data_IF_648029432032
#
_entry.id   IF_648029432032
#
_cell.length_a   1.000
_cell.length_b   1.000
_cell.length_c   1.000
_cell.angle_alpha   90.00
_cell.angle_beta   90.00
_cell.angle_gamma   90.00
#
_symmetry.space_group_name_H-M   'P 1'
#
loop_
_entity.id
_entity.type
_entity.pdbx_description
1 polymer ?
#
# COMPACT_ATOMS: atom_id res chain seq x y z
N UNK A 1 0.17 -30.94 25.80
CA UNK A 1 0.26 -29.52 25.96
C UNK A 1 0.57 -28.73 27.27
N UNK A 2 1.44 -27.52 27.35
CA UNK A 2 1.74 -26.51 28.24
C UNK A 2 0.94 -25.08 27.89
N UNK A 3 0.49 -24.54 29.01
CA UNK A 3 -0.55 -23.19 29.37
C UNK A 3 0.46 -22.45 30.28
N UNK A 4 0.88 -21.17 29.18
CA UNK A 4 1.17 -20.07 29.96
C UNK A 4 0.87 -19.09 29.96
N UNK A 5 0.30 -18.29 31.29
CA UNK A 5 -0.81 -17.23 31.25
C UNK A 5 0.61 -16.16 31.76
N UNK A 6 0.15 -15.25 30.86
CA UNK A 6 0.95 -14.09 31.38
C UNK A 6 -0.08 -13.09 32.14
N UNK A 7 0.06 -12.02 33.21
CA UNK A 7 -0.42 -11.26 33.40
C UNK A 7 0.08 -10.06 33.72
N UNK A 8 -0.77 -9.12 33.12
CA UNK A 8 -0.47 -7.21 33.08
C UNK A 8 -0.47 -7.35 34.80
N UNK A 9 0.56 -6.16 35.15
CA UNK A 9 0.56 -5.20 36.10
C UNK A 9 -0.78 -4.49 36.16
N UNK A 10 -1.67 -4.21 37.07
CA UNK A 10 -2.71 -3.36 36.86
C UNK A 10 -1.91 -2.07 36.91
N UNK A 11 -2.34 -0.95 36.16
CA UNK A 11 -1.73 0.43 36.16
C UNK A 11 -2.09 1.26 37.61
N UNK A 12 -1.35 2.12 37.94
CA UNK A 12 -2.06 2.55 38.82
C UNK A 12 -3.27 2.94 39.20
N UNK A 13 -3.83 2.52 40.12
CA UNK A 13 -5.58 2.44 40.07
C UNK A 13 -5.66 3.76 40.73
N UNK A 14 -6.72 4.96 40.06
CA UNK A 14 -7.27 5.77 40.64
C UNK A 14 -8.05 5.55 41.41
N UNK A 15 -8.49 6.38 42.75
CA UNK A 15 -9.04 5.98 44.35
C UNK A 15 -10.01 4.92 44.48
N UNK A 16 -11.06 4.64 43.90
CA UNK A 16 -11.94 3.70 43.98
C UNK A 16 -11.86 2.30 43.10
N UNK A 17 -11.43 1.54 42.95
CA UNK A 17 -11.40 0.71 42.18
C UNK A 17 -10.39 -0.38 42.47
N UNK A 18 -10.76 -1.38 43.05
CA UNK A 18 -9.91 -2.49 44.00
C UNK A 18 -8.95 -3.22 42.57
N UNK A 19 -7.91 -4.08 43.03
CA UNK A 19 -6.74 -4.38 41.84
C UNK A 19 -7.55 -5.42 41.21
N UNK A 20 -8.04 -5.74 39.83
CA UNK A 20 -8.39 -6.41 39.14
C UNK A 20 -6.87 -7.01 38.65
N UNK A 21 -6.59 -8.23 38.41
CA UNK A 21 -5.49 -8.87 37.74
C UNK A 21 -6.32 -9.12 36.12
N UNK A 22 -5.27 -8.43 35.16
CA UNK A 22 -5.01 -8.52 33.58
C UNK A 22 -4.71 -9.29 33.04
N UNK A 23 -5.74 -10.33 32.07
CA UNK A 23 -5.00 -11.17 31.60
C UNK A 23 -4.58 -10.31 30.04
N UNK A 24 -3.07 -10.77 30.36
CA UNK A 24 -2.41 -10.50 28.92
C UNK A 24 -2.58 -11.22 27.64
N UNK A 25 -2.19 -12.35 28.04
CA UNK A 25 -1.86 -13.61 27.24
C UNK A 25 -2.13 -15.25 27.87
N UNK A 26 -2.80 -15.60 26.47
CA UNK A 26 -2.81 -17.69 27.11
C UNK A 26 -2.03 -18.12 26.27
N UNK A 27 -0.82 -18.50 25.99
CA UNK A 27 -0.12 -19.29 25.31
C UNK A 27 -0.72 -20.86 25.22
N UNK A 28 -1.30 -21.29 24.33
CA UNK A 28 -1.28 -22.90 24.61
C UNK A 28 -0.33 -23.74 23.40
N UNK A 29 0.80 -24.33 24.30
CA UNK A 29 1.79 -24.75 23.38
C UNK A 29 1.80 -26.47 23.25
N UNK A 30 1.28 -26.84 21.99
CA UNK A 30 1.71 -28.35 22.28
C UNK A 30 1.31 -28.67 20.90
N UNK A 31 0.60 -30.07 20.72
CA UNK A 31 0.80 -31.33 21.72
C UNK A 31 2.16 -31.87 21.94
N UNK A 32 2.61 -31.59 23.13
CA UNK A 32 4.54 -32.42 23.66
C UNK A 32 4.61 -33.52 23.50
N UNK A 33 5.65 -34.02 22.89
CA UNK A 33 5.72 -35.97 22.68
C UNK A 33 5.03 -36.17 21.80
N UNK A 34 4.08 -35.59 21.05
CA UNK A 34 3.40 -36.40 19.68
C UNK A 34 3.98 -35.69 18.75
N UNK A 35 4.78 -36.82 17.96
CA UNK A 35 5.02 -37.08 16.63
C UNK A 35 3.40 -36.44 15.71
N UNK A 36 3.81 -35.57 15.57
CA UNK A 36 2.50 -34.76 14.81
C UNK A 36 2.91 -35.33 13.05
N UNK A 37 1.68 -35.82 12.13
CA UNK A 37 1.94 -36.10 10.67
C UNK A 37 2.62 -34.69 9.97
N UNK A 38 3.24 -35.09 8.87
CA UNK A 38 3.82 -33.72 8.34
C UNK A 38 2.47 -32.56 8.09
N UNK A 39 2.72 -31.62 8.38
CA UNK A 39 1.49 -30.66 8.43
C UNK A 39 1.31 -30.40 7.01
N UNK A 40 0.46 -29.68 6.28
CA UNK A 40 0.74 -29.38 4.96
C UNK A 40 2.34 -28.25 4.07
N UNK A 41 2.66 -27.40 5.10
CA UNK A 41 3.53 -26.51 5.12
C UNK A 41 5.19 -27.53 4.61
N UNK A 42 4.90 -28.44 5.66
CA UNK A 42 5.90 -29.68 5.04
C UNK A 42 6.05 -30.48 3.81
N UNK A 43 4.96 -30.85 3.67
CA UNK A 43 4.65 -31.55 2.30
C UNK A 43 4.74 -30.41 1.04
N UNK A 44 4.70 -29.19 1.54
CA UNK A 44 4.86 -28.21 0.10
C UNK A 44 6.61 -27.56 0.08
N UNK A 45 7.38 -28.57 1.31
CA UNK A 45 8.82 -27.80 1.15
C UNK A 45 9.40 -29.53 1.11
N UNK A 46 9.26 -30.58 1.63
CA UNK A 46 9.98 -31.70 1.58
C UNK A 46 9.45 -32.30 0.35
N UNK A 47 9.39 -32.43 -0.58
CA UNK A 47 8.84 -32.71 -1.98
C UNK A 47 9.13 -34.18 -2.06
N UNK A 48 10.44 -34.98 -1.86
CA UNK A 48 11.20 -35.90 -1.79
C UNK A 48 11.23 -36.90 -0.74
N UNK A 49 11.12 -37.64 -0.51
CA UNK A 49 11.25 -39.08 -0.42
C UNK A 49 12.70 -39.89 0.02
N UNK A 50 13.41 -39.78 0.90
CA UNK A 50 14.48 -40.62 0.26
C UNK A 50 14.50 -42.12 0.20
N UNK A 51 13.55 -42.84 0.53
CA UNK A 51 12.95 -44.56 0.71
C UNK A 51 11.80 -44.23 -0.51
N UNK A 52 11.51 -43.59 -1.64
CA UNK A 52 11.20 -43.83 -2.41
C UNK A 52 11.86 -43.78 -3.80
N UNK A 53 11.11 -44.64 -4.63
CA UNK A 53 11.81 -45.63 -5.84
C UNK A 53 12.33 -47.15 -5.24
N UNK A 54 13.02 -47.33 -6.75
CA UNK A 54 13.60 -48.38 -6.87
C UNK A 54 14.45 -49.04 -7.69
N UNK A 55 15.68 -48.52 -7.32
CA UNK A 55 16.44 -48.29 -5.83
C UNK A 55 16.49 -47.43 -5.23
N UNK A 56 16.00 -46.96 -3.66
CA UNK A 56 15.67 -46.08 -3.20
C UNK A 56 16.75 -44.49 -3.62
N UNK A 57 15.94 -43.52 -3.77
CA UNK A 57 17.24 -42.59 -4.35
C UNK A 57 17.83 -42.17 -3.77
N UNK A 58 17.70 -42.16 -2.02
CA UNK A 58 18.84 -41.92 -1.18
C UNK A 58 18.59 -40.31 -0.51
N UNK A 59 19.05 -39.90 0.86
CA UNK A 59 19.09 -39.17 1.43
C UNK A 59 19.54 -37.61 0.60
N UNK A 60 20.98 -37.93 0.14
CA UNK A 60 21.53 -36.86 -0.47
C UNK A 60 20.96 -36.34 -1.59
N UNK A 61 20.64 -37.27 -2.75
CA UNK A 61 20.07 -37.02 -3.79
C UNK A 61 18.74 -36.26 -3.34
N UNK A 62 17.96 -36.64 -2.48
CA UNK A 62 16.55 -36.21 -2.08
C UNK A 62 16.85 -34.51 -1.49
N UNK A 63 17.41 -34.56 -0.77
CA UNK A 63 17.90 -33.14 -0.02
C UNK A 63 18.44 -32.39 -1.58
N UNK A 64 18.86 -32.41 -2.48
CA UNK A 64 19.20 -31.76 -3.35
C UNK A 64 17.99 -31.48 -4.08
N UNK A 65 17.18 -32.24 -4.72
CA UNK A 65 16.09 -32.10 -5.16
C UNK A 65 15.28 -31.10 -4.70
N UNK A 66 15.02 -31.37 -3.06
CA UNK A 66 14.63 -30.18 -1.85
C UNK A 66 14.71 -29.36 -2.30
N UNK A 67 16.09 -28.87 -2.40
CA UNK A 67 16.85 -27.52 -2.35
C UNK A 67 16.80 -26.65 -3.77
N UNK A 68 16.91 -27.83 -5.30
CA UNK A 68 16.52 -27.09 -6.12
C UNK A 68 15.02 -26.16 -6.00
N UNK A 69 14.20 -27.36 -5.85
CA UNK A 69 12.53 -27.05 -6.15
C UNK A 69 12.50 -25.47 -5.02
N UNK A 70 13.30 -25.56 -3.48
CA UNK A 70 13.16 -24.21 -2.57
C UNK A 70 13.83 -23.09 -2.90
N UNK A 71 14.93 -23.65 -3.49
CA UNK A 71 15.89 -22.06 -3.86
C UNK A 71 14.86 -22.31 -5.09
N UNK A 72 15.00 -22.19 -6.35
CA UNK A 72 13.89 -22.13 -7.23
C UNK A 72 12.85 -20.78 -7.42
N UNK A 73 12.29 -21.36 -6.33
CA UNK A 73 10.97 -20.33 -5.93
C UNK A 73 11.42 -18.98 -4.74
N UNK A 74 12.35 -19.34 -4.00
CA UNK A 74 13.03 -18.40 -3.09
C UNK A 74 13.53 -17.47 -4.15
N UNK A 75 15.17 -17.80 -4.52
CA UNK A 75 15.94 -16.98 -5.50
C UNK A 75 14.93 -16.58 -7.04
N UNK A 76 13.86 -16.90 -7.05
CA UNK A 76 13.08 -16.64 -8.32
C UNK A 76 13.49 -17.27 -9.59
N UNK A 77 14.49 -18.05 -9.64
CA UNK A 77 15.33 -17.93 -10.66
C UNK A 77 15.91 -19.80 -10.34
N UNK A 78 16.22 -20.85 -10.91
CA UNK A 78 16.72 -21.95 -11.21
C UNK A 78 18.23 -21.83 -10.25
N UNK A 79 18.89 -22.11 -9.34
CA UNK A 79 19.90 -21.97 -8.97
C UNK A 79 20.87 -22.89 -9.62
N UNK A 80 22.28 -22.04 -9.65
CA UNK A 80 23.42 -22.50 -10.54
C UNK A 80 23.81 -24.01 -9.78
N UNK A 81 24.77 -24.73 -10.41
CA UNK A 81 24.95 -25.62 -9.88
C UNK A 81 26.05 -25.77 -8.82
N UNK A 82 26.99 -24.74 -9.17
CA UNK A 82 28.02 -24.19 -8.00
C UNK A 82 27.40 -23.33 -6.73
N UNK A 83 25.89 -23.21 -6.89
CA UNK A 83 24.84 -22.55 -5.51
C UNK A 83 24.31 -23.43 -4.85
N UNK A 84 24.04 -24.72 -5.87
CA UNK A 84 23.49 -25.86 -5.18
C UNK A 84 24.43 -26.31 -4.14
N UNK A 85 25.53 -26.57 -4.60
CA UNK A 85 26.91 -27.28 -4.05
C UNK A 85 27.40 -26.59 -2.72
N UNK A 86 27.01 -25.25 -2.97
CA UNK A 86 27.75 -24.27 -1.27
C UNK A 86 26.22 -24.73 -0.49
N UNK A 87 24.64 -24.87 -1.01
CA UNK A 87 23.58 -25.10 -0.14
C UNK A 87 23.78 -26.39 0.28
N UNK A 88 24.32 -27.42 -0.21
CA UNK A 88 24.20 -28.70 0.63
C UNK A 88 25.38 -28.89 0.75
N UNK A 89 26.88 -28.35 0.80
CA UNK A 89 27.52 -28.12 1.80
C UNK A 89 26.99 -27.64 3.30
N UNK A 90 26.07 -26.98 3.65
CA UNK A 90 25.34 -26.38 4.89
C UNK A 90 24.67 -27.89 5.17
N UNK A 91 24.34 -28.86 4.26
CA UNK A 91 23.05 -29.73 4.44
C UNK A 91 23.98 -30.82 5.07
N UNK A 92 25.32 -30.84 4.42
CA UNK A 92 26.40 -32.03 4.72
C UNK A 92 27.33 -31.81 5.80
N UNK A 93 27.33 -30.63 6.41
CA UNK A 93 27.67 -29.92 7.85
C UNK A 93 27.12 -30.59 8.59
N UNK A 94 25.98 -30.22 8.77
CA UNK A 94 24.34 -30.84 9.97
C UNK A 94 24.99 -32.42 9.94
N UNK A 95 24.31 -32.89 8.72
CA UNK A 95 24.26 -34.42 8.40
C UNK A 95 25.82 -35.01 9.27
N UNK A 96 26.67 -34.41 8.73
CA UNK A 96 28.11 -35.21 8.96
C UNK A 96 28.51 -34.66 10.52
N UNK A 97 27.94 -34.13 11.25
CA UNK A 97 27.48 -33.78 12.59
C UNK A 97 26.70 -34.64 13.32
N UNK A 98 25.56 -35.15 12.95
CA UNK A 98 25.05 -36.63 13.34
C UNK A 98 23.58 -35.78 13.84
N UNK A 99 23.43 -34.51 12.95
CA UNK A 99 21.81 -34.19 13.12
C UNK A 99 21.14 -35.49 11.95
N UNK A 100 19.70 -34.92 12.16
CA UNK A 100 18.48 -35.70 11.71
C UNK A 100 18.84 -35.09 10.12
N UNK A 101 17.82 -36.39 9.37
CA UNK A 101 17.95 -35.66 8.20
C UNK A 101 17.15 -34.67 7.59
N UNK A 102 15.98 -34.22 8.19
CA UNK A 102 15.15 -33.14 8.50
C UNK A 102 16.12 -32.04 8.78
N UNK A 103 16.65 -31.89 9.78
CA UNK A 103 17.25 -30.60 10.34
C UNK A 103 18.61 -30.53 9.62
N UNK A 104 18.72 -31.42 8.70
CA UNK A 104 20.12 -31.54 7.69
C UNK A 104 19.65 -30.45 6.61
N UNK A 105 18.48 -30.59 6.02
CA UNK A 105 17.96 -29.98 5.29
C UNK A 105 17.79 -28.76 5.44
N UNK A 106 16.87 -28.77 7.03
CA UNK A 106 16.52 -27.09 7.26
C UNK A 106 17.42 -26.01 7.57
N UNK A 107 18.73 -26.90 7.85
CA UNK A 107 20.16 -26.12 8.00
C UNK A 107 20.35 -25.47 6.58
N UNK A 108 20.35 -26.03 5.48
CA UNK A 108 20.68 -25.73 3.90
C UNK A 108 19.23 -24.62 3.49
N UNK A 109 18.24 -25.21 4.08
CA UNK A 109 17.29 -23.92 3.62
C UNK A 109 16.66 -22.58 4.23
N UNK A 110 17.79 -22.61 5.77
CA UNK A 110 18.19 -21.37 6.33
C UNK A 110 19.41 -20.50 5.70
N UNK A 111 20.07 -21.44 5.15
CA UNK A 111 21.23 -20.74 4.18
C UNK A 111 20.50 -20.15 2.94
N UNK A 112 19.30 -20.55 2.45
CA UNK A 112 18.42 -20.00 0.84
C UNK A 112 17.82 -19.22 1.03
N UNK A 113 17.23 -18.60 2.75
CA UNK A 113 16.58 -17.53 3.24
C UNK A 113 17.72 -16.39 3.79
N UNK A 114 19.18 -16.55 3.80
CA UNK A 114 19.50 -16.08 4.59
C UNK A 114 20.58 -14.97 3.59
N UNK A 115 20.60 -15.66 2.19
CA UNK A 115 21.40 -15.22 1.23
C UNK A 115 20.94 -13.64 0.19
N UNK A 116 21.51 -13.42 -0.18
CA UNK A 116 21.33 -12.41 -0.62
C UNK A 116 20.08 -12.19 -2.10
N UNK A 117 20.39 -13.21 -2.32
CA UNK A 117 19.33 -13.83 -3.56
C UNK A 117 17.84 -14.00 -2.78
N UNK A 118 17.86 -14.24 -2.01
CA UNK A 118 16.41 -13.67 -0.73
C UNK A 118 15.78 -12.62 -1.02
N UNK A 119 17.04 -12.04 -0.49
CA UNK A 119 16.89 -10.57 0.57
C UNK A 119 16.41 -9.73 -0.15
N UNK A 120 17.10 -9.59 -1.38
CA UNK A 120 17.13 -8.60 -2.24
C UNK A 120 16.51 -9.30 -3.66
N UNK A 121 16.00 -8.56 -4.57
CA UNK A 121 15.75 -8.94 -5.67
C UNK A 121 16.89 -8.10 -7.06
N UNK A 122 17.55 -8.60 -6.64
CA UNK A 122 19.08 -8.55 -7.39
C UNK A 122 19.01 -8.79 -9.08
N UNK A 123 19.37 -8.07 -9.78
CA UNK A 123 19.77 -7.85 -11.47
C UNK A 123 21.08 -8.07 -11.32
N UNK A 124 21.46 -9.08 -11.73
CA UNK A 124 23.20 -8.32 -12.31
C UNK A 124 23.32 -7.98 -13.64
N UNK A 125 23.98 -6.96 -13.72
CA UNK A 125 25.08 -6.73 -14.68
C UNK A 125 26.12 -7.75 -15.41
N UNK A 126 25.93 -8.30 -16.53
CA UNK A 126 27.53 -9.02 -16.88
C UNK A 126 28.30 -7.90 -17.48
N UNK A 127 28.43 -7.09 -17.52
CA UNK A 127 28.92 -6.02 -17.71
C UNK A 127 28.90 -4.62 -16.59
N UNK A 128 29.22 -4.51 -15.68
CA UNK A 128 28.83 -3.15 -14.71
C UNK A 128 29.73 -2.31 -15.21
N UNK A 129 30.67 -1.82 -16.11
CA UNK A 129 31.08 -1.08 -16.79
C UNK A 129 30.07 -0.32 -18.06
N UNK A 130 29.77 -1.16 -18.62
CA UNK A 130 28.84 -0.63 -19.58
C UNK A 130 27.50 0.25 -19.25
N UNK A 131 27.50 1.43 -19.74
CA UNK A 131 26.43 2.57 -19.82
C UNK A 131 25.80 2.49 -20.74
N UNK A 132 25.15 1.04 -21.66
CA UNK A 132 24.65 1.23 -22.55
C UNK A 132 23.23 -0.12 -21.88
N UNK A 133 21.71 0.36 -21.87
CA UNK A 133 21.00 -0.30 -21.14
C UNK A 133 20.77 -1.74 -21.73
N UNK A 134 20.11 -2.55 -20.67
CA UNK A 134 20.41 -4.06 -21.24
C UNK A 134 19.15 -4.69 -21.26
N UNK A 135 18.43 -5.34 -22.12
CA UNK A 135 17.27 -6.13 -21.31
C UNK A 135 17.13 -6.92 -20.60
N UNK A 136 16.20 -7.16 -19.34
CA UNK A 136 16.32 -7.90 -18.46
C UNK A 136 15.65 -9.46 -19.30
N UNK A 137 16.33 -10.51 -17.94
CA UNK A 137 16.24 -11.78 -18.91
C UNK A 137 14.74 -12.30 -18.26
N UNK A 138 13.72 -13.43 -18.57
CA UNK A 138 13.00 -13.78 -18.15
C UNK A 138 12.53 -13.90 -16.86
N UNK A 139 13.47 -13.95 -16.02
CA UNK A 139 13.62 -14.52 -14.29
C UNK A 139 13.00 -12.78 -13.76
N UNK A 140 14.40 -12.14 -14.67
CA UNK A 140 13.90 -10.55 -14.11
C UNK A 140 12.86 -10.44 -14.08
N UNK A 141 12.45 -10.46 -15.37
CA UNK A 141 10.92 -9.58 -15.73
C UNK A 141 9.99 -10.59 -15.25
N UNK A 142 9.75 -11.74 -14.88
CA UNK A 142 8.90 -12.57 -14.14
C UNK A 142 8.75 -11.73 -12.41
N UNK A 143 10.21 -11.96 -12.06
CA UNK A 143 10.39 -11.16 -10.46
C UNK A 143 9.49 -9.64 -10.72
N UNK A 144 9.98 -8.68 -11.40
CA UNK A 144 9.40 -7.72 -11.67
C UNK A 144 7.92 -7.79 -11.35
N UNK A 145 7.16 -8.20 -12.40
CA UNK A 145 5.64 -8.30 -12.68
C UNK A 145 5.64 -9.20 -11.60
N UNK A 146 5.74 -10.13 -10.39
CA UNK A 146 5.33 -10.65 -9.57
C UNK A 146 5.10 -9.43 -8.56
N UNK A 147 6.26 -9.17 -7.82
CA UNK A 147 5.93 -7.81 -6.78
C UNK A 147 5.96 -6.36 -7.27
N UNK A 148 5.38 -6.04 -8.65
CA UNK A 148 4.43 -5.05 -9.17
C UNK A 148 2.99 -5.84 -8.51
N UNK A 149 2.34 -6.98 -9.34
CA UNK A 149 0.91 -6.54 -9.39
C UNK A 149 0.72 -7.98 -7.84
N UNK A 150 1.70 -8.56 -7.35
CA UNK A 150 1.01 -9.57 -6.40
C UNK A 150 1.81 -9.32 -5.07
N UNK A 151 2.67 -8.59 -4.40
CA UNK A 151 3.64 -8.07 -3.73
C UNK A 151 4.57 -9.46 -3.26
N UNK A 152 4.51 -10.47 -3.92
CA UNK A 152 5.31 -11.59 -3.93
C UNK A 152 5.82 -12.43 -4.78
N UNK A 153 6.28 -13.71 -4.91
CA UNK A 153 6.93 -14.52 -5.60
C UNK A 153 6.73 -14.30 -7.00
N UNK A 154 6.78 -15.03 -8.12
CA UNK A 154 5.97 -15.24 -9.44
C UNK A 154 5.33 -16.83 -9.39
N UNK A 155 4.67 -17.23 -9.79
CA UNK A 155 4.42 -18.40 -9.98
C UNK A 155 5.05 -19.27 -10.65
N UNK A 156 4.33 -20.94 -10.90
CA UNK A 156 5.12 -21.73 -11.50
C UNK A 156 4.61 -21.23 -13.02
N UNK A 157 4.00 -20.93 -13.17
CA UNK A 157 3.22 -20.36 -14.49
C UNK A 157 4.06 -18.98 -15.25
N UNK A 158 4.55 -18.28 -14.55
CA UNK A 158 5.75 -17.53 -14.59
C UNK A 158 7.01 -17.70 -14.60
N UNK A 159 7.27 -18.46 -13.84
CA UNK A 159 8.67 -19.40 -13.84
C UNK A 159 8.97 -19.75 -14.75
N UNK A 160 8.39 -20.92 -15.39
CA UNK A 160 8.20 -21.43 -16.71
C UNK A 160 8.06 -20.89 -17.84
N UNK A 161 7.36 -19.45 -18.04
CA UNK A 161 7.16 -18.83 -19.02
C UNK A 161 9.22 -17.89 -19.36
N UNK A 162 9.17 -17.71 -17.99
CA UNK A 162 10.56 -17.13 -17.88
C UNK A 162 11.74 -18.23 -18.55
N UNK A 163 12.03 -19.27 -18.18
CA UNK A 163 12.85 -20.62 -18.62
C UNK A 163 12.88 -20.90 -19.85
N UNK A 164 11.80 -20.58 -20.08
CA UNK A 164 11.42 -21.21 -21.75
C UNK A 164 11.96 -20.09 -22.80
N UNK A 165 12.47 -18.56 -22.31
CA UNK A 165 12.50 -17.10 -22.77
C UNK A 165 11.16 -16.11 -23.48
N UNK A 166 9.77 -16.95 -23.45
CA UNK A 166 8.83 -16.42 -23.65
C UNK A 166 8.51 -15.15 -22.68
N UNK A 167 8.99 -15.22 -21.84
CA UNK A 167 8.45 -13.71 -21.52
C UNK A 167 8.75 -12.67 -21.55
N UNK A 168 9.98 -12.39 -22.52
CA UNK A 168 10.22 -11.51 -22.95
C UNK A 168 9.30 -10.63 -23.89
N UNK A 169 8.64 -11.70 -24.59
CA UNK A 169 7.13 -11.39 -25.77
C UNK A 169 6.27 -10.19 -25.25
N UNK A 170 6.20 -9.57 -25.85
CA UNK A 170 5.38 -8.21 -25.44
C UNK A 170 3.83 -8.92 -25.55
N UNK A 171 3.47 -9.81 -26.28
CA UNK A 171 1.68 -10.20 -26.22
C UNK A 171 1.99 -11.60 -24.74
N UNK A 172 2.46 -12.14 -24.43
CA UNK A 172 2.90 -12.98 -23.68
C UNK A 172 2.83 -12.06 -21.86
N UNK A 173 3.34 -10.92 -22.32
CA UNK A 173 3.50 -9.88 -21.04
C UNK A 173 2.28 -9.15 -20.74
N UNK A 174 1.41 -9.27 -22.14
CA UNK A 174 -0.14 -8.66 -22.28
C UNK A 174 -0.54 -9.65 -21.45
N UNK A 175 -0.96 -10.69 -21.88
CA UNK A 175 -1.60 -11.94 -21.65
C UNK A 175 -1.48 -12.04 -19.70
N UNK A 176 -0.04 -11.82 -19.44
CA UNK A 176 0.20 -12.45 -17.89
C UNK A 176 -0.07 -11.08 -17.30
N UNK A 177 -0.19 -9.72 -17.38
CA UNK A 177 -0.80 -9.11 -16.68
C UNK A 177 -1.94 -9.10 -16.26
N UNK A 178 -2.60 -9.18 -17.77
CA UNK A 178 -4.48 -9.67 -17.55
C UNK A 178 -4.59 -10.89 -16.67
N UNK A 179 -4.21 -12.16 -16.63
CA UNK A 179 -3.90 -12.69 -16.10
C UNK A 179 -4.10 -12.85 -14.43
N UNK A 180 -2.82 -11.96 -14.49
CA UNK A 180 -2.59 -11.78 -12.32
C UNK A 180 -3.13 -10.74 -12.37
N UNK A 181 -4.04 -9.57 -12.67
CA UNK A 181 -5.07 -8.82 -12.40
C UNK A 181 -6.06 -9.63 -12.02
N UNK A 182 -6.42 -10.46 -12.65
CA UNK A 182 -7.31 -11.22 -11.93
C UNK A 182 -7.61 -12.09 -10.85
N UNK A 183 -5.91 -12.77 -10.77
CA UNK A 183 -6.06 -13.18 -9.51
C UNK A 183 -6.16 -12.92 -7.75
N UNK A 184 -6.82 -13.31 -7.47
CA UNK A 184 -6.69 -12.85 -5.75
C UNK A 184 -5.64 -12.18 -4.83
N UNK A 185 -4.28 -12.44 -5.38
CA UNK A 185 -3.01 -12.07 -5.01
C UNK A 185 -3.35 -10.68 -5.68
N UNK A 186 -3.93 -9.97 -6.63
CA UNK A 186 -3.94 -8.78 -7.01
C UNK A 186 -4.47 -7.89 -5.91
N UNK A 187 -5.09 -8.49 -4.64
CA UNK A 187 -5.66 -7.77 -3.93
C UNK A 187 -4.17 -7.00 -2.72
N UNK A 188 -3.39 -7.17 -2.78
CA UNK A 188 -2.11 -6.62 -2.38
C UNK A 188 -1.69 -5.28 -3.20
N UNK A 189 -2.82 -5.04 -3.73
CA UNK A 189 -2.50 -3.91 -4.78
C UNK A 189 -3.01 -2.95 -4.21
N UNK A 190 -4.44 -2.93 -3.07
CA UNK A 190 -4.83 -2.36 -2.60
C UNK A 190 -4.00 -2.15 -1.31
N UNK A 191 -3.64 -3.12 -0.92
CA UNK A 191 -2.44 -3.18 0.96
C UNK A 191 -1.25 -2.18 0.73
N UNK A 192 -0.47 -2.72 -0.33
CA UNK A 192 0.31 -1.60 -0.85
C UNK A 192 0.46 -0.51 -1.43
N UNK A 193 0.40 -0.62 -3.13
CA UNK A 193 0.18 0.75 -3.56
C UNK A 193 -0.94 1.51 -3.16
N UNK A 194 -2.02 1.41 -2.53
CA UNK A 194 -3.10 2.09 -1.92
C UNK A 194 -2.98 2.54 -0.90
N UNK A 195 -1.89 1.43 0.25
CA UNK A 195 -2.10 1.69 1.52
C UNK A 195 -1.12 3.23 1.50
N UNK A 196 -0.11 2.83 0.83
CA UNK A 196 1.01 4.16 0.70
C UNK A 196 0.85 5.49 0.10
N UNK A 197 0.12 5.38 -1.58
CA UNK A 197 -0.55 6.09 -1.76
C UNK A 197 -1.54 7.23 -1.10
N UNK A 198 -2.58 6.37 -1.23
CA UNK A 198 -4.02 6.44 -0.79
C UNK A 198 -4.32 6.91 0.38
N UNK A 199 -3.46 6.46 1.42
CA UNK A 199 -3.44 6.66 3.18
C UNK A 199 -4.52 5.53 3.54
N UNK A 200 -4.89 4.72 2.83
CA UNK A 200 -6.17 3.59 3.08
C UNK A 200 -5.61 3.02 4.84
N UNK A 201 -4.71 3.10 5.24
CA UNK A 201 -4.02 2.64 6.73
C UNK A 201 -3.53 3.69 7.68
N UNK A 202 -4.12 4.47 7.31
CA UNK A 202 -2.81 6.05 8.30
C UNK A 202 -4.11 6.08 9.75
N UNK A 203 -5.57 5.60 9.04
CA UNK A 203 -6.35 5.99 9.87
C UNK A 203 -6.13 5.02 11.45
N UNK A 204 -5.17 4.13 11.24
CA UNK A 204 -5.02 3.46 12.30
C UNK A 204 -3.92 3.85 13.72
N UNK A 205 -3.56 4.84 12.85
CA UNK A 205 -2.50 5.66 13.86
C UNK A 205 -3.07 7.37 14.96
N UNK A 206 -5.00 7.30 14.19
CA UNK A 206 -5.08 8.58 14.50
C UNK A 206 -5.60 8.18 16.14
N UNK A 207 -5.60 9.76 16.32
CA UNK A 207 -6.19 9.94 17.83
C UNK A 207 -6.94 10.68 18.05
N UNK A 208 -8.76 10.28 17.66
CA UNK A 208 -9.37 11.74 17.64
C UNK A 208 -9.80 12.00 19.29
N UNK A 209 -9.69 13.25 19.77
CA UNK A 209 -10.14 13.50 21.69
C UNK A 209 -11.49 12.60 21.71
N UNK A 210 -11.47 12.00 23.06
CA UNK A 210 -12.65 11.18 23.14
C UNK A 210 -13.14 11.97 24.04
N UNK A 211 -12.97 13.39 24.44
CA UNK A 211 -14.19 14.04 25.08
C UNK A 211 -15.24 14.71 23.87
N UNK A 212 -13.87 15.50 22.68
CA UNK A 212 -14.94 15.95 21.89
C UNK A 212 -15.51 15.76 20.83
N UNK A 213 -14.84 13.58 20.65
CA UNK A 213 -15.03 12.79 19.46
C UNK A 213 -15.78 11.36 20.20
N UNK A 214 -16.75 11.36 21.24
CA UNK A 214 -16.89 10.22 21.69
C UNK A 214 -17.67 8.93 21.33
N UNK A 215 -18.21 9.56 20.03
CA UNK A 215 -18.87 8.34 18.62
C UNK A 215 -17.65 7.41 18.04
N UNK A 216 -16.17 8.09 18.05
CA UNK A 216 -15.61 7.63 17.45
C UNK A 216 -14.31 6.72 18.42
N UNK A 217 -14.98 4.89 18.22
CA UNK A 217 -13.67 3.77 18.75
C UNK A 217 -13.53 2.77 17.53
N UNK A 218 -12.77 2.20 18.06
CA UNK A 218 -11.77 1.37 17.55
C UNK A 218 -12.48 0.83 16.22
N UNK A 219 -14.11 0.03 16.72
CA UNK A 219 -14.46 -0.50 15.58
C UNK A 219 -15.29 0.38 14.46
N UNK A 220 -15.19 1.61 14.49
CA UNK A 220 -15.63 2.74 13.69
C UNK A 220 -14.45 2.43 13.00
N UNK A 221 -13.26 3.02 13.40
CA UNK A 221 -11.77 3.43 13.05
C UNK A 221 -11.86 1.96 12.20
N UNK A 222 -11.88 0.46 12.48
CA UNK A 222 -12.19 -0.36 11.41
C UNK A 222 -12.52 -0.67 10.02
N UNK A 223 -14.28 0.17 10.39
CA UNK A 223 -15.09 0.09 9.41
C UNK A 223 -14.79 0.93 8.35
N UNK A 224 -13.97 2.36 8.70
CA UNK A 224 -13.23 3.36 8.11
C UNK A 224 -12.36 2.71 7.31
N UNK A 225 -11.60 1.78 7.38
CA UNK A 225 -10.54 1.35 6.64
C UNK A 225 -11.05 0.34 6.25
N UNK A 226 -11.97 -0.53 6.27
CA UNK A 226 -12.59 -1.25 5.71
C UNK A 226 -12.85 -0.84 4.26
N UNK A 227 -14.07 -0.04 4.31
CA UNK A 227 -14.59 1.17 3.41
C UNK A 227 -13.57 2.04 2.59
N UNK A 228 -12.36 2.48 2.86
CA UNK A 228 -11.61 2.75 1.92
C UNK A 228 -10.77 1.75 1.14
N UNK A 229 -10.16 0.39 1.62
CA UNK A 229 -9.85 -0.39 1.12
C UNK A 229 -11.01 -0.74 0.31
N UNK A 230 -12.09 -1.32 0.26
CA UNK A 230 -13.47 -1.35 -0.02
C UNK A 230 -13.38 -0.53 -1.61
N UNK A 231 -13.27 0.65 -1.29
CA UNK A 231 -13.57 1.69 -2.55
C UNK A 231 -12.63 2.03 -3.24
N UNK A 232 -11.39 1.79 -2.77
CA UNK A 232 -9.74 1.72 -3.92
C UNK A 232 -10.06 0.25 -4.57
N UNK A 233 -10.06 -0.70 -3.66
CA UNK A 233 -10.42 -2.10 -4.54
C UNK A 233 -11.31 -2.40 -5.30
N UNK A 234 -12.61 -1.74 -5.30
CA UNK A 234 -13.36 -1.73 -6.48
C UNK A 234 -13.00 -1.17 -7.84
N UNK A 235 -11.87 0.15 -7.75
CA UNK A 235 -11.87 1.09 -8.84
C UNK A 235 -10.24 0.33 -9.73
N UNK A 236 -9.42 0.12 -8.41
CA UNK A 236 -8.24 -0.52 -9.21
C UNK A 236 -8.26 -2.07 -9.56
N UNK A 237 -9.32 -2.79 -9.14
CA UNK A 237 -9.65 -4.54 -9.35
C UNK A 237 -10.64 -4.50 -9.97
N UNK A 238 -11.63 -4.07 -9.96
CA UNK A 238 -12.83 -3.87 -11.11
C UNK A 238 -12.61 -3.22 -11.86
N UNK A 239 -11.09 -2.56 -12.41
CA UNK A 239 -10.94 -1.83 -13.91
C UNK A 239 -11.75 -0.92 -13.99
N UNK A 240 -12.20 -0.34 -12.88
CA UNK A 240 -13.07 1.13 -13.65
C UNK A 240 -11.96 2.36 -13.79
N UNK A 241 -12.82 3.23 -14.11
CA UNK A 241 -11.89 4.75 -14.12
C UNK A 241 -11.49 4.86 -12.89
N UNK A 242 -9.89 5.00 -13.12
CA UNK A 242 -9.43 5.81 -11.81
C UNK A 242 -9.78 7.49 -11.57
N UNK A 243 -10.05 7.69 -12.36
CA UNK A 243 -10.76 8.84 -11.85
C UNK A 243 -11.94 9.03 -10.79
N UNK A 244 -12.49 7.94 -10.83
CA UNK A 244 -13.75 7.55 -9.82
C UNK A 244 -12.89 7.40 -8.61
N UNK A 245 -11.61 7.66 -8.13
CA UNK A 245 -10.88 7.99 -7.00
C UNK A 245 -10.57 9.42 -6.56
N UNK A 246 -10.97 10.46 -7.23
CA UNK A 246 -11.42 11.66 -6.82
C UNK A 246 -12.60 12.63 -6.99
N UNK A 247 -13.47 11.81 -7.68
CA UNK A 247 -15.37 12.35 -7.85
C UNK A 247 -16.29 10.88 -7.70
N UNK A 248 -15.29 9.77 -7.44
CA UNK A 248 -16.55 8.43 -7.60
C UNK A 248 -17.31 8.73 -5.94
N UNK A 249 -18.76 8.72 -6.44
CA UNK A 249 -19.56 8.49 -4.53
C UNK A 249 -20.28 7.31 -4.23
N UNK A 250 -19.71 6.18 -5.27
CA UNK A 250 -20.02 4.98 -4.99
C UNK A 250 -19.61 4.48 -3.48
N UNK A 251 -19.35 4.01 -2.57
CA UNK A 251 -18.66 3.35 -1.51
C UNK A 251 -19.68 2.63 -0.92
N UNK A 252 -18.72 1.75 -0.08
CA UNK A 252 -19.02 0.32 1.09
C UNK A 252 -19.18 0.76 2.29
N UNK A 253 -20.32 0.50 2.83
CA UNK A 253 -21.15 1.08 4.41
C UNK A 253 -21.11 -0.03 4.75
N UNK A 254 -20.49 -0.49 6.13
CA UNK A 254 -21.59 -1.18 6.91
C UNK A 254 -22.56 -0.38 7.60
N UNK A 255 -23.74 -1.06 8.80
CA UNK A 255 -24.47 -0.65 9.92
C UNK A 255 -23.64 0.80 10.45
N UNK A 256 -22.31 0.46 10.88
CA UNK A 256 -22.04 1.55 11.61
C UNK A 256 -21.21 2.83 11.22
N UNK A 257 -20.51 2.65 9.98
CA UNK A 257 -20.74 3.81 8.94
C UNK A 257 -22.01 4.50 8.70
N UNK A 258 -22.89 3.43 8.19
CA UNK A 258 -24.31 4.04 7.85
C UNK A 258 -24.77 5.22 9.24
N UNK A 259 -24.96 4.88 10.00
CA UNK A 259 -24.84 5.92 11.72
C UNK A 259 -23.81 6.52 11.80
N UNK A 260 -23.24 6.75 10.91
CA UNK A 260 -21.93 7.61 11.21
C UNK A 260 -21.92 8.79 10.19
N UNK A 261 -22.47 8.15 9.35
CA UNK A 261 -22.79 9.37 8.08
C UNK A 261 -24.42 9.49 8.10
N UNK A 262 -25.17 8.94 8.68
CA UNK A 262 -26.79 9.72 8.96
C UNK A 262 -27.33 8.82 7.72
N UNK A 263 -26.94 7.90 7.05
CA UNK A 263 -28.09 7.28 5.74
C UNK A 263 -28.49 5.91 6.44
N UNK A 264 -29.38 5.30 5.65
CA UNK A 264 -30.09 4.47 5.84
C UNK A 264 -29.07 3.01 5.94
N UNK A 265 -28.75 1.98 6.86
CA UNK A 265 -27.81 0.70 7.17
C UNK A 265 -28.61 -0.33 6.10
N UNK A 266 -27.32 -0.95 5.41
CA UNK A 266 -27.17 -2.42 4.73
C UNK A 266 -28.49 -2.81 4.81
N UNK A 267 -28.84 -3.67 4.22
CA UNK A 267 -30.38 -4.40 4.44
C UNK A 267 -29.66 -5.91 4.94
N UNK A 268 -27.90 -6.07 4.57
CA UNK A 268 -27.42 -7.46 5.06
C UNK A 268 -26.58 -7.12 6.03
N UNK A 269 -26.53 -8.00 6.80
CA UNK A 269 -24.83 -8.14 7.74
C UNK A 269 -23.85 -7.70 6.52
N UNK A 270 -23.34 -7.15 6.80
CA UNK A 270 -21.73 -7.25 6.39
C UNK A 270 -21.05 -5.49 5.89
N UNK A 271 -20.83 -5.49 4.46
CA UNK A 271 -20.75 -3.99 3.75
C UNK A 271 -21.19 -4.08 2.49
N UNK A 272 -22.21 -3.46 2.27
CA UNK A 272 -22.87 -3.25 1.14
C UNK A 272 -22.46 -1.72 0.09
N UNK A 273 -22.62 -1.34 -1.18
CA UNK A 273 -22.57 -0.51 -1.91
C UNK A 273 -23.54 0.30 -2.32
N UNK A 274 -23.24 1.70 -1.63
CA UNK A 274 -24.33 2.73 -2.13
C UNK A 274 -23.96 3.93 -2.32
N UNK A 275 -24.97 4.45 -3.04
CA UNK A 275 -24.23 6.25 -3.52
C UNK A 275 -24.57 6.77 -2.55
N UNK A 276 -23.46 7.73 -2.04
CA UNK A 276 -23.22 8.46 -0.98
C UNK A 276 -22.75 10.29 -2.11
N UNK A 277 -23.75 10.77 -2.87
CA UNK A 277 -23.16 12.23 -3.27
C UNK A 277 -22.63 12.72 -2.58
N UNK A 278 -22.44 13.57 -1.54
CA UNK A 278 -22.30 13.98 -0.58
C UNK A 278 -20.83 13.49 0.27
N UNK A 279 -20.67 12.75 -0.76
CA UNK A 279 -18.93 12.01 -0.30
C UNK A 279 -18.63 11.62 -1.77
N UNK A 280 -18.26 12.85 -2.08
CA UNK A 280 -17.25 12.37 -3.79
C UNK A 280 -15.24 12.00 -3.62
N UNK A 281 -15.00 10.85 -4.25
CA UNK A 281 -13.60 10.31 -4.33
C UNK A 281 -13.45 9.98 -2.96
N UNK A 282 -12.44 10.00 -2.65
CA UNK A 282 -11.40 9.67 -1.56
C UNK A 282 -11.05 10.44 -0.67
N UNK A 283 -11.27 11.85 -1.11
CA UNK A 283 -10.73 12.99 -0.15
C UNK A 283 -12.46 13.26 0.87
N UNK A 284 -13.12 12.56 0.67
CA UNK A 284 -14.22 12.71 1.32
C UNK A 284 -14.67 11.64 2.18
N UNK A 285 -14.49 10.42 2.19
CA UNK A 285 -14.21 9.23 3.06
C UNK A 285 -13.58 9.49 4.50
N UNK A 286 -14.46 9.06 5.90
CA UNK A 286 -14.04 9.35 6.82
C UNK A 286 -12.95 8.71 7.44
N UNK A 287 -12.46 7.74 6.95
CA UNK A 287 -10.87 7.05 7.54
C UNK A 287 -10.06 7.91 7.01
N UNK A 288 -10.34 8.60 5.96
CA UNK A 288 -9.09 9.29 4.77
C UNK A 288 -9.24 10.77 5.33
N UNK A 289 -10.31 11.48 5.67
CA UNK A 289 -10.33 12.97 6.63
C UNK A 289 -10.15 12.84 7.94
N UNK A 290 -10.26 11.75 8.74
CA UNK A 290 -9.53 11.44 10.34
C UNK A 290 -8.49 11.55 10.10
N UNK A 291 -7.62 10.38 9.38
CA UNK A 291 -6.20 10.84 9.15
C UNK A 291 -5.33 11.46 8.92
N UNK A 292 -5.88 12.56 8.46
CA UNK A 292 -5.71 13.87 7.81
C UNK A 292 -6.06 14.98 8.67
N UNK A 293 -6.91 14.85 10.04
CA UNK A 293 -7.48 15.57 11.26
C UNK A 293 -6.30 15.71 12.28
N UNK A 294 -6.25 16.87 13.04
CA UNK A 294 -5.63 16.99 14.70
C UNK A 294 -7.00 16.00 15.37
N UNK A 295 -6.10 15.83 16.45
CA UNK A 295 -6.98 15.07 17.32
C UNK A 295 -8.43 15.47 17.33
N UNK A 296 -8.48 17.29 17.97
CA UNK A 296 -9.14 18.12 18.67
C UNK A 296 -10.47 18.40 17.55
N UNK A 297 -9.63 18.66 16.08
CA UNK A 297 -10.10 19.69 15.09
C UNK A 297 -10.03 19.44 13.38
N UNK A 298 -10.28 19.58 12.40
CA UNK A 298 -10.17 19.34 11.17
C UNK A 298 -8.53 19.82 11.12
N UNK A 299 -8.02 19.85 9.79
CA UNK A 299 -6.94 20.43 9.21
C UNK A 299 -6.78 20.94 7.72
N UNK A 300 -7.12 21.58 6.94
CA UNK A 300 -7.43 22.21 5.76
C UNK A 300 -6.04 22.04 5.32
N UNK A 301 -4.91 22.80 5.91
CA UNK A 301 -3.64 22.31 5.54
C UNK A 301 -3.32 20.74 4.75
N UNK A 302 -3.64 19.94 5.88
CA UNK A 302 -2.82 18.71 5.87
C UNK A 302 -3.54 18.22 4.78
N UNK A 303 -4.82 18.04 4.62
CA UNK A 303 -5.80 17.67 3.60
C UNK A 303 -5.60 18.33 2.15
N UNK A 304 -5.39 19.54 2.18
CA UNK A 304 -5.04 20.13 0.78
C UNK A 304 -3.15 19.82 0.41
N UNK A 305 -2.56 20.12 0.99
CA UNK A 305 -1.29 19.14 1.06
C UNK A 305 -1.41 18.02 0.47
N UNK A 306 -1.88 16.96 1.22
CA UNK A 306 -2.00 15.84 0.76
C UNK A 306 -2.55 15.79 -0.59
N UNK A 307 -3.67 16.48 -0.84
CA UNK A 307 -4.34 16.54 -2.74
C UNK A 307 -3.09 17.18 -3.19
N UNK A 308 -2.44 18.02 -3.40
CA UNK A 308 -1.32 18.72 -4.28
C UNK A 308 -0.53 17.59 -4.34
N UNK A 309 -0.23 16.93 -3.20
CA UNK A 309 1.34 16.21 -3.38
C UNK A 309 0.79 14.65 -3.96
N UNK A 310 -0.22 14.35 -3.75
CA UNK A 310 -1.23 12.87 -3.91
C UNK A 310 -1.32 12.89 -5.35
N UNK A 311 -2.32 13.80 -5.52
CA UNK A 311 -3.12 13.26 -6.73
C UNK A 311 -2.90 14.68 -8.23
N UNK A 312 -1.97 15.68 -7.59
CA UNK A 312 -1.43 16.48 -8.53
C UNK A 312 0.23 16.37 -8.93
N UNK A 313 0.87 15.94 -7.92
CA UNK A 313 2.08 15.78 -7.86
C UNK A 313 2.82 16.43 -7.94
N UNK A 314 2.38 17.79 -6.93
CA UNK A 314 3.38 19.08 -6.92
C UNK A 314 4.04 19.00 -5.71
N UNK A 315 4.59 18.29 -5.10
CA UNK A 315 4.77 18.67 -3.45
C UNK A 315 4.98 19.90 -3.00
N UNK A 316 4.24 20.53 -1.45
CA UNK A 316 4.92 21.90 -1.83
C UNK A 316 6.47 21.80 -1.12
N UNK A 317 7.13 22.96 -0.98
CA UNK A 317 8.55 23.17 -0.32
C UNK A 317 8.40 23.26 1.26
N UNK A 318 9.61 22.29 1.72
CA UNK A 318 9.66 21.90 2.90
C UNK A 318 9.00 23.17 3.79
N UNK A 319 8.95 23.47 4.93
CA UNK A 319 8.33 24.09 5.99
C UNK A 319 9.76 24.42 6.47
N UNK A 320 10.04 26.37 6.31
CA UNK A 320 11.23 26.68 6.79
C UNK A 320 11.26 26.65 8.18
N UNK A 321 12.79 26.43 8.82
CA UNK A 321 13.00 26.08 10.00
C UNK A 321 12.96 27.33 10.96
N UNK A 322 12.29 28.68 10.82
CA UNK A 322 11.81 29.47 11.52
C UNK A 322 10.53 30.17 11.68
N UNK A 323 9.27 29.00 11.08
CA UNK A 323 8.22 28.99 11.51
C UNK A 323 7.98 28.42 12.45
N UNK A 324 7.70 29.23 13.12
CA UNK A 324 6.21 28.46 14.40
C UNK A 324 5.07 28.44 13.90
N UNK A 325 5.07 26.88 14.24
CA UNK A 325 3.69 26.10 13.84
C UNK A 325 1.97 26.64 14.65
N UNK A 326 1.75 27.83 14.16
CA UNK A 326 0.67 28.74 14.84
C UNK A 326 -0.35 26.73 14.14
N UNK A 327 -1.35 26.42 14.97
CA UNK A 327 -2.23 25.60 14.99
C UNK A 327 -1.35 24.30 15.65
N UNK A 328 -0.81 24.48 16.68
CA UNK A 328 -0.24 23.27 16.98
C UNK A 328 -0.94 23.01 18.59
N UNK A 329 -1.16 24.22 19.01
CA UNK A 329 -2.13 24.41 20.78
C UNK A 329 -3.35 24.30 20.43
N UNK A 330 -3.98 23.78 21.34
CA UNK A 330 -5.66 24.00 21.77
C UNK A 330 -6.07 24.88 21.87
N UNK A 331 -7.00 25.18 20.72
CA UNK A 331 -7.81 26.46 20.88
C UNK A 331 -8.00 27.29 22.33
N UNK A 332 -7.26 28.46 21.90
CA UNK A 332 -7.71 29.37 22.68
C UNK A 332 -8.93 29.87 22.73
N UNK A 333 -9.51 29.76 24.01
CA UNK A 333 -10.89 29.97 23.98
C UNK A 333 -11.66 31.06 23.65
N UNK A 334 -10.90 32.04 23.92
CA UNK A 334 -11.56 33.46 23.62
C UNK A 334 -11.45 33.15 21.70
N UNK A 335 -10.65 32.96 21.26
CA UNK A 335 -10.37 32.52 19.24
C UNK A 335 -12.02 32.17 18.87
N UNK A 336 -12.83 33.12 18.45
CA UNK A 336 -13.85 32.55 18.18
C UNK A 336 -14.12 32.86 16.42
N UNK A 337 -13.31 33.10 15.80
CA UNK A 337 -13.22 32.87 14.12
C UNK A 337 -12.91 31.88 13.37
N UNK A 338 -13.30 31.68 12.39
CA UNK A 338 -13.55 30.20 11.87
C UNK A 338 -12.12 29.98 11.18
N UNK A 339 -11.52 28.46 11.32
CA UNK A 339 -10.15 27.88 10.70
C UNK A 339 -9.39 28.78 9.41
N UNK A 340 -11.22 28.61 8.48
CA UNK A 340 -10.64 29.50 7.34
C UNK A 340 -10.12 30.92 8.14
N UNK A 341 -10.48 32.09 8.33
CA UNK A 341 -9.94 33.18 9.04
C UNK A 341 -9.17 33.54 9.51
N UNK A 342 -8.61 32.36 10.36
CA UNK A 342 -7.34 32.00 11.13
C UNK A 342 -6.55 31.71 10.44
N UNK A 343 -6.12 31.06 9.03
CA UNK A 343 -5.57 30.63 7.90
C UNK A 343 -5.49 31.86 7.22
N UNK A 344 -6.16 32.20 6.72
CA UNK A 344 -6.03 33.66 5.99
C UNK A 344 -5.60 35.22 6.66
N UNK A 345 -5.44 34.62 8.12
CA UNK A 345 -4.76 36.02 8.87
C UNK A 345 -3.41 35.13 8.80
N UNK A 346 -3.13 34.20 8.93
CA UNK A 346 -1.61 33.58 8.66
C UNK A 346 -0.70 33.71 7.71
N UNK A 347 -1.81 33.65 6.61
CA UNK A 347 -1.08 33.48 5.05
C UNK A 347 -0.50 35.13 4.60
N UNK A 348 -0.87 35.75 5.37
CA UNK A 348 -0.75 37.66 4.88
C UNK A 348 0.68 37.72 4.95
N UNK A 349 1.67 37.10 5.62
CA UNK A 349 3.06 37.72 4.97
C UNK A 349 3.23 36.91 3.97
N UNK A 350 3.64 37.55 2.76
CA UNK A 350 4.29 37.29 1.56
C UNK A 350 4.81 36.18 1.08
N UNK A 351 5.62 35.86 2.19
CA UNK A 351 6.12 34.26 1.90
C UNK A 351 5.96 32.46 1.86
N UNK A 352 4.60 32.92 2.66
CA UNK A 352 4.27 31.87 2.70
C UNK A 352 2.52 31.75 1.91
N UNK A 353 1.95 33.03 1.88
CA UNK A 353 0.76 33.01 0.60
C UNK A 353 0.91 32.08 -0.57
N UNK A 354 2.42 32.01 -0.89
CA UNK A 354 2.93 31.35 -2.17
C UNK A 354 2.15 30.25 -2.34
N UNK A 355 2.50 28.99 -1.54
CA UNK A 355 2.02 27.78 -1.47
C UNK A 355 0.90 27.77 -0.47
N UNK A 356 0.49 28.05 0.64
CA UNK A 356 -0.82 28.12 1.13
C UNK A 356 -1.74 28.68 0.56
N UNK A 357 -2.26 29.20 -0.36
CA UNK A 357 -3.04 30.12 -1.16
C UNK A 357 -3.85 28.87 -1.34
N UNK A 358 -3.14 28.25 -2.37
CA UNK A 358 -3.92 26.65 -3.32
C UNK A 358 -3.90 25.42 -2.05
N UNK A 359 -3.26 25.65 -1.35
CA UNK A 359 -3.43 24.22 -0.71
C UNK A 359 -4.30 24.24 0.67
N UNK A 360 -4.55 25.57 1.23
CA UNK A 360 -5.72 25.74 1.96
C UNK A 360 -6.80 25.78 1.08
N UNK A 361 -6.79 26.44 -0.04
CA UNK A 361 -8.24 26.52 -0.31
C UNK A 361 -9.10 25.43 -1.10
N UNK A 362 -7.67 24.55 -1.07
CA UNK A 362 -8.11 22.43 -1.38
C UNK A 362 -8.76 22.30 -0.01
N UNK A 363 -7.96 22.66 0.61
CA UNK A 363 -8.72 22.16 2.42
C UNK A 363 -9.95 22.38 2.95
N UNK A 364 -10.34 23.73 2.19
CA UNK A 364 -11.43 24.52 2.92
C UNK A 364 -12.77 23.56 1.78
N UNK A 365 -12.29 23.39 0.38
CA UNK A 365 -13.21 22.58 0.37
C UNK A 365 -14.33 21.09 0.73
N UNK A 366 -13.15 20.48 1.45
CA UNK A 366 -13.54 19.85 2.36
C UNK A 366 -14.02 19.99 4.09
N UNK A 367 -14.08 21.21 4.05
CA UNK A 367 -14.78 21.77 5.49
C UNK A 367 -16.09 21.32 5.99
N UNK A 368 -16.68 20.93 4.73
CA UNK A 368 -17.91 20.54 5.28
C UNK A 368 -17.97 19.10 5.90
N UNK A 369 -16.36 18.85 6.27
CA UNK A 369 -16.19 17.26 7.09
C UNK A 369 -15.75 17.62 8.30
N UNK A 370 -15.94 17.15 9.31
CA UNK A 370 -15.78 17.58 10.68
C UNK A 370 -14.05 16.86 10.79
N UNK A 371 -13.50 16.58 11.52
CA UNK A 371 -12.32 15.70 12.29
C UNK A 371 -12.67 14.06 12.22
N UNK A 372 -13.52 13.99 12.52
CA UNK A 372 -13.83 12.15 12.32
C UNK A 372 -14.95 12.00 11.01
N UNK A 373 -15.07 13.00 10.29
CA UNK A 373 -15.62 12.85 8.54
C UNK A 373 -17.16 13.21 8.60
N UNK A 374 -17.84 13.11 10.07
CA UNK A 374 -18.78 13.98 9.86
C UNK A 374 -19.37 15.15 8.96
N UNK A 375 -20.51 14.80 8.22
CA UNK A 375 -21.12 16.28 7.62
C UNK A 375 -21.53 16.97 8.18
N UNK A 376 -21.11 18.33 8.09
CA UNK A 376 -21.54 19.74 8.70
C UNK A 376 -21.54 20.69 7.63
N UNK A 377 -22.70 21.87 7.90
CA UNK A 377 -22.63 23.59 7.37
C UNK A 377 -22.08 24.28 8.56
N UNK A 378 -22.24 24.20 9.35
CA UNK A 378 -21.64 25.13 10.68
C UNK A 378 -20.11 24.50 10.92
N UNK A 379 -19.59 25.46 11.89
CA UNK A 379 -18.01 25.37 12.30
C UNK A 379 -18.44 25.01 13.63
N UNK A 380 -17.47 24.63 14.78
CA UNK A 380 -17.22 24.94 16.08
C UNK A 380 -18.06 25.53 16.72
N UNK A 381 -18.02 27.31 15.90
CA UNK A 381 -18.23 28.01 17.32
C UNK A 381 -20.02 27.97 16.48
N UNK A 382 -20.74 27.74 15.67
CA UNK A 382 -21.80 28.07 15.07
C UNK A 382 -21.79 28.89 13.73
N UNK A 383 -20.85 29.45 13.35
CA UNK A 383 -20.79 30.10 11.74
C UNK A 383 -20.67 29.06 10.63
N UNK A 384 -21.37 30.33 9.57
CA UNK A 384 -21.82 29.32 7.87
C UNK A 384 -19.99 28.93 7.67
N UNK A 385 -19.85 27.85 6.94
CA UNK A 385 -18.96 27.02 6.63
C UNK A 385 -18.62 27.97 4.76
N UNK A 386 -17.59 28.50 5.04
CA UNK A 386 -16.97 28.72 3.47
C UNK A 386 -16.21 27.68 2.61
N UNK A 387 -16.39 27.07 1.93
CA UNK A 387 -15.95 25.63 0.99
C UNK A 387 -15.48 26.28 0.10
N UNK A 388 -15.79 27.51 -0.23
CA UNK A 388 -15.04 28.08 -1.95
C UNK A 388 -13.44 28.19 -1.75
N UNK A 389 -12.94 27.24 -3.36
CA UNK A 389 -11.32 27.14 -3.64
C UNK A 389 -10.87 27.07 -4.73
N UNK A 390 -9.65 27.22 -5.00
CA UNK A 390 -9.47 27.35 -6.44
C UNK A 390 -8.20 26.37 -6.42
N UNK A 391 -8.31 25.36 -7.73
CA UNK A 391 -6.94 24.88 -7.84
C UNK A 391 -5.61 25.69 -8.27
N UNK A 392 -4.49 24.66 -8.52
CA UNK A 392 -3.17 25.76 -9.25
C UNK A 392 -3.62 26.06 -10.39
N UNK A 393 -4.34 25.60 -11.41
CA UNK A 393 -4.62 25.91 -12.76
C UNK A 393 -6.16 27.15 -12.73
N UNK A 394 -6.43 27.56 -11.10
CA UNK A 394 -7.04 28.21 -11.25
C UNK A 394 -8.81 27.94 -11.50
N UNK A 395 -9.03 26.77 -11.31
CA UNK A 395 -10.87 25.92 -11.59
C UNK A 395 -11.34 26.55 -10.13
N UNK A 396 -11.94 27.18 -10.37
CA UNK A 396 -12.90 27.25 -8.64
C UNK A 396 -13.52 26.27 -8.35
N UNK A 397 -14.09 25.48 -7.15
CA UNK A 397 -14.98 24.97 -6.72
C UNK A 397 -16.00 25.62 -5.56
N UNK A 398 -16.94 25.20 -5.40
CA UNK A 398 -17.77 25.46 -4.01
C UNK A 398 -17.76 24.72 -2.57
N UNK A 399 -17.44 23.37 -3.24
CA UNK A 399 -17.52 22.19 -2.44
C UNK A 399 -16.93 21.53 -2.41
N UNK A 400 -17.04 19.88 -1.58
CA UNK A 400 -16.19 18.74 -2.14
C UNK A 400 -16.43 18.12 -3.70
N UNK A 401 -17.77 18.36 -3.49
CA UNK A 401 -18.28 17.58 -5.20
C UNK A 401 -17.69 18.41 -6.33
N UNK A 402 -17.93 19.90 -6.09
CA UNK A 402 -16.97 20.93 -7.46
C UNK A 402 -15.51 20.31 -7.33
N UNK A 403 -14.64 19.73 -5.63
CA UNK A 403 -13.34 20.07 -6.00
C UNK A 403 -13.27 18.37 -6.80
N UNK A 404 -13.73 17.84 -6.35
CA UNK A 404 -13.62 16.21 -6.86
C UNK A 404 -13.83 16.76 -8.79
N UNK A 405 -14.78 16.76 -9.02
CA UNK A 405 -15.00 17.19 -10.39
C UNK A 405 -13.83 18.35 -10.72
N UNK A 406 -13.44 19.27 -10.30
CA UNK A 406 -12.28 20.27 -10.77
C UNK A 406 -11.29 19.32 -10.51
N UNK A 407 -10.93 18.22 -10.23
CA UNK A 407 -10.04 17.21 -9.87
C UNK A 407 -9.91 16.07 -11.18
N UNK A 408 -11.20 16.10 -11.31
CA UNK A 408 -11.00 14.54 -12.30
C UNK A 408 -11.01 15.65 -13.82
N UNK A 409 -11.23 16.79 -14.03
CA UNK A 409 -11.25 17.75 -15.06
C UNK A 409 -9.40 17.93 -15.25
N UNK A 410 -8.55 17.93 -14.86
CA UNK A 410 -7.13 19.02 -14.41
C UNK A 410 -6.29 17.38 -14.80
N UNK A 411 -5.51 17.82 -15.64
CA UNK A 411 -4.81 16.85 -17.01
C UNK A 411 -3.75 16.53 -15.88
N UNK A 412 -3.47 16.92 -14.79
CA UNK A 412 -2.69 16.99 -13.69
C UNK A 412 -2.85 15.61 -12.98
N UNK A 413 -3.82 15.37 -12.89
CA UNK A 413 -4.57 14.48 -11.94
C UNK A 413 -4.19 12.66 -12.45
N UNK A 414 -4.62 12.94 -13.84
CA UNK A 414 -4.19 11.68 -14.64
C UNK A 414 -3.01 11.24 -14.70
N UNK A 415 -1.55 12.63 -14.88
CA UNK A 415 -0.76 12.22 -15.29
C UNK A 415 0.28 12.09 -14.05
N UNK A 416 -0.49 12.94 -12.89
CA UNK A 416 -0.02 12.15 -11.52
C UNK A 416 -0.36 10.67 -10.94
N UNK A 417 -1.84 9.87 -11.20
CA UNK A 417 -1.86 8.43 -11.17
C UNK A 417 -1.00 8.04 -12.36
N UNK A 418 0.13 8.29 -13.18
CA UNK A 418 0.49 7.82 -13.51
C UNK A 418 1.92 7.52 -13.13
N UNK A 419 2.14 8.58 -12.72
CA UNK A 419 3.82 8.56 -12.33
C UNK A 419 3.67 7.97 -11.07
N UNK A 420 2.51 7.87 -9.93
CA UNK A 420 2.23 7.32 -8.64
C UNK A 420 2.53 5.39 -9.04
N UNK A 421 1.64 5.22 -10.03
CA UNK A 421 1.89 3.64 -10.48
C UNK A 421 2.98 3.43 -10.97
N UNK A 422 3.92 4.34 -11.76
CA UNK A 422 4.68 4.27 -12.33
C UNK A 422 6.06 3.86 -11.33
N UNK A 423 5.84 5.19 -10.22
CA UNK A 423 7.00 5.18 -8.96
C UNK A 423 6.97 3.69 -8.11
N UNK A 424 5.73 3.40 -7.96
CA UNK A 424 5.34 2.21 -7.55
C UNK A 424 6.07 0.70 -7.96
N UNK A 425 5.52 0.75 -9.85
CA UNK A 425 6.07 -0.53 -10.30
C UNK A 425 7.91 -0.33 -10.22
N UNK A 426 8.27 0.40 -10.50
CA UNK A 426 9.86 0.60 -10.57
C UNK A 426 10.74 0.43 -9.19
N UNK A 427 10.05 0.90 -8.04
CA UNK A 427 10.40 1.44 -7.17
C UNK A 427 11.33 2.77 -7.14
N UNK A 428 11.23 3.41 -7.72
CA UNK A 428 11.81 4.81 -7.98
C UNK A 428 11.06 5.92 -8.42
N UNK A 429 11.67 7.38 -8.19
CA UNK A 429 10.59 8.34 -9.14
C UNK A 429 10.76 8.42 -10.29
N UNK A 430 10.37 9.28 -11.46
CA UNK A 430 10.72 9.35 -13.23
C UNK A 430 11.63 10.05 -13.07
N UNK A 431 12.55 10.02 -13.54
CA UNK A 431 13.64 10.53 -14.42
C UNK A 431 13.59 11.59 -15.66
N UNK A 432 14.21 12.71 -15.89
CA UNK A 432 14.22 13.43 -17.31
C UNK A 432 13.80 12.93 -18.32
N UNK A 433 14.65 11.60 -18.49
CA UNK A 433 14.78 10.37 -19.70
C UNK A 433 13.09 9.74 -19.94
N UNK A 434 12.75 9.53 -19.00
CA UNK A 434 11.27 8.69 -18.53
C UNK A 434 9.94 9.86 -19.21
N UNK A 435 10.30 11.43 -19.17
CA UNK A 435 9.01 12.46 -19.66
C UNK A 435 8.17 11.74 -20.78
N UNK A 436 9.00 11.61 -21.54
CA UNK A 436 8.64 11.10 -23.07
C UNK A 436 7.63 10.07 -23.08
N UNK A 437 7.87 8.88 -22.21
CA UNK A 437 7.65 7.57 -22.24
C UNK A 437 6.33 7.50 -21.30
N UNK A 438 6.42 8.17 -20.36
CA UNK A 438 5.28 9.17 -19.10
C UNK A 438 4.48 10.02 -19.62
N UNK A 439 4.50 11.01 -21.23
CA UNK A 439 3.46 11.51 -22.12
C UNK A 439 2.48 10.24 -22.50
N UNK A 440 3.45 9.40 -23.61
CA UNK A 440 2.30 8.49 -23.88
C UNK A 440 1.64 7.31 -23.10
N UNK A 441 2.32 7.03 -22.44
CA UNK A 441 1.46 6.19 -21.33
C UNK A 441 0.24 6.98 -20.58
N UNK A 442 -0.10 8.28 -20.64
CA UNK A 442 -0.83 9.35 -20.02
C UNK A 442 -1.90 9.27 -21.32
N UNK A 443 -1.37 9.57 -22.70
CA UNK A 443 -2.08 9.66 -23.81
C UNK A 443 -3.26 8.62 -24.04
N UNK A 444 -2.70 7.18 -23.79
CA UNK A 444 -3.00 5.82 -24.00
C UNK A 444 -4.19 5.58 -22.50
N UNK A 445 -3.75 6.13 -21.20
CA UNK A 445 -4.56 5.80 -19.88
C UNK A 445 -5.83 6.68 -19.93
N UNK A 446 -5.83 7.83 -20.80
CA UNK A 446 -6.78 9.07 -21.29
C UNK A 446 -7.53 8.14 -21.99
N UNK A 447 -7.58 8.02 -23.34
CA UNK A 447 -7.83 7.56 -24.35
C UNK A 447 -8.22 6.59 -23.84
N UNK A 448 -7.80 5.13 -23.08
CA UNK A 448 -8.74 4.20 -22.78
C UNK A 448 -9.40 3.88 -21.15
N UNK A 449 -10.22 5.46 -21.25
CA UNK A 449 -10.52 5.40 -19.88
C UNK A 449 -10.71 5.39 -18.53
N UNK A 450 -9.20 5.48 -18.11
CA UNK A 450 -8.17 5.89 -16.98
C UNK A 450 -8.26 4.47 -16.39
N UNK A 451 -8.49 3.59 -17.15
CA UNK A 451 -8.47 2.04 -16.02
C UNK A 451 -6.81 1.59 -15.59
N UNK A 452 -7.03 1.09 -14.53
CA UNK A 452 -5.64 0.62 -13.78
C UNK A 452 -5.35 -0.56 -14.94
N UNK A 453 -5.98 -1.44 -15.15
CA UNK A 453 -5.32 -2.41 -16.40
C UNK A 453 -4.70 -1.96 -17.73
N UNK A 454 -5.00 -0.96 -18.47
CA UNK A 454 -3.96 -0.10 -19.13
C UNK A 454 -2.95 0.61 -18.55
N UNK A 455 -2.90 1.40 -17.72
CA UNK A 455 -1.91 1.89 -16.90
C UNK A 455 -0.71 0.84 -16.71
N UNK A 456 -1.32 -0.42 -15.71
CA UNK A 456 -0.29 -1.61 -15.39
C UNK A 456 0.69 -2.37 -16.58
N UNK A 457 -0.12 -2.33 -18.00
CA UNK A 457 0.00 -3.25 -19.21
C UNK A 457 0.95 -1.94 -19.83
N UNK A 458 0.50 -0.46 -20.09
CA UNK A 458 1.54 0.47 -20.64
C UNK A 458 3.02 0.24 -19.91
N UNK A 459 3.22 -0.13 -18.31
CA UNK A 459 3.93 0.50 -18.13
C UNK A 459 5.18 -0.88 -18.26
N UNK A 460 4.25 -2.12 -18.03
CA UNK A 460 5.18 -3.23 -17.96
C UNK A 460 5.62 -3.40 -19.40
N UNK A 461 4.66 -2.62 -20.48
CA UNK A 461 5.25 -2.82 -22.00
C UNK A 461 6.62 -1.99 -22.02
N UNK A 462 6.84 -0.96 -21.38
CA UNK A 462 8.11 -0.17 -21.82
C UNK A 462 9.47 -0.31 -21.68
N UNK A 463 10.19 0.43 -21.64
CA UNK A 463 11.71 -0.14 -21.92
C UNK A 463 11.85 0.16 -20.19
N UNK A 464 11.50 1.38 -19.76
CA UNK A 464 11.58 1.71 -18.15
C UNK A 464 11.25 0.27 -17.70
N UNK A 465 10.97 -0.64 -17.64
CA UNK A 465 10.21 -2.32 -16.97
C UNK A 465 11.13 -2.64 -17.55
N UNK A 466 11.37 -2.74 -18.49
CA UNK A 466 11.39 -4.47 -19.49
C UNK A 466 13.31 -4.14 -19.40
N UNK A 467 14.35 -3.19 -19.42
CA UNK A 467 15.63 -3.33 -19.45
C UNK A 467 16.10 -1.92 -18.59
N UNK A 468 17.35 -2.70 -17.78
CA UNK A 468 18.21 -1.95 -16.77
C UNK A 468 18.39 -1.07 -17.13
N UNK A 469 18.65 0.00 -16.97
CA UNK A 469 19.54 1.43 -17.38
C UNK A 469 20.91 0.87 -16.12
N UNK A 470 22.07 1.21 -16.47
CA UNK A 470 22.83 1.12 -15.22
C UNK A 470 22.79 2.46 -14.60
N UNK A 471 22.74 1.96 -13.43
CA UNK A 471 22.71 3.32 -12.79
C UNK A 471 24.07 4.43 -13.16
N UNK A 472 23.78 5.50 -13.45
CA UNK A 472 24.54 6.73 -13.41
C UNK A 472 25.31 6.43 -11.71
N UNK A 473 26.66 5.61 -12.09
CA UNK A 473 27.24 6.04 -10.91
C UNK A 473 27.35 7.42 -10.72
N UNK A 474 27.22 7.52 -9.61
CA UNK A 474 27.11 9.40 -9.03
C UNK A 474 28.76 9.50 -9.12
N UNK A 475 28.80 10.56 -9.85
CA UNK A 475 30.08 11.16 -10.21
C UNK A 475 29.68 12.52 -9.18
#
# INVERSE_FOLDING_TARGET
HTVTVALAEPGEPGPAAAPLAVLDAVVLTGPIGVELPPGPGRASIFTCDPASGSPPIGEAACAEEIIRAFGRRAWRRPLADDEVDRVLGLYGTAFGAGSAWDESVMLALKGILLAPWFVYRIEVDPDPESTVPRPLDGYELASRLSYFLWSTMPDEELLVLAGSGLLVDPEILRTQVARMLRDPKAGSLVETLGAEWLYLTVVDESSPDPELFPAFDDALRASMKEELMLFAGSILLGDRSMMDLVDGTETWIDARLASHYGVAPPATAGFALVDLAERPGIVSRAGWLTALSHPTRTSPVRRGKWVVENLMCEPPPPVPDNVDQLLEGDEDPAVTTSVRDQLEQHRAPSACAQCHVVMDGIGFGLENYDAIGRYRTEDAFGNPLDTTGALVSGATFDDAAGLGAALAADPKTARCMVQKVFTFALGRAPRVEDLDLLSGITDTFEGEGHRFSTLATEIVLSDAFRYRTPAEVAR
#
